data_IF_164002343383
#
_entry.id   IF_164002343383
#
_cell.length_a   1.000
_cell.length_b   1.000
_cell.length_c   1.000
_cell.angle_alpha   90.00
_cell.angle_beta   90.00
_cell.angle_gamma   90.00
#
_symmetry.space_group_name_H-M   'P 1'
#
loop_
_entity.id
_entity.type
_entity.pdbx_description
1 polymer ?
#
# COMPACT_ATOMS: atom_id res chain seq x y z
N UNK A 1 -13.48 -17.46 -29.06
CA UNK A 1 -12.64 -19.04 -28.91
C UNK A 1 -11.68 -18.60 -27.78
N UNK A 2 -11.43 -19.42 -26.44
CA UNK A 2 -10.44 -19.34 -25.33
C UNK A 2 -10.06 -20.60 -25.13
N UNK A 3 -8.92 -20.81 -25.44
CA UNK A 3 -8.30 -22.40 -25.53
C UNK A 3 -8.67 -23.14 -26.27
N UNK A 4 -9.12 -22.73 -27.31
CA UNK A 4 -9.88 -24.15 -28.29
C UNK A 4 -11.15 -24.32 -27.60
N UNK A 5 -11.83 -23.60 -26.31
CA UNK A 5 -13.57 -23.57 -26.10
C UNK A 5 -14.03 -22.54 -26.45
N UNK A 6 -15.36 -22.55 -27.17
CA UNK A 6 -16.41 -21.83 -27.24
C UNK A 6 -17.05 -21.42 -25.58
N UNK A 7 -16.62 -20.43 -26.01
CA UNK A 7 -17.63 -19.59 -24.68
C UNK A 7 -18.34 -18.25 -25.14
N UNK A 8 -19.44 -18.22 -24.52
CA UNK A 8 -20.19 -17.17 -24.61
C UNK A 8 -20.06 -16.15 -23.94
N UNK A 9 -19.98 -14.94 -23.91
CA UNK A 9 -19.99 -13.12 -23.15
C UNK A 9 -20.92 -12.39 -23.69
N UNK A 10 -21.55 -11.90 -22.12
CA UNK A 10 -22.59 -11.05 -22.32
C UNK A 10 -21.85 -9.22 -22.59
N UNK A 11 -22.33 -8.52 -22.73
CA UNK A 11 -21.81 -6.86 -23.03
C UNK A 11 -21.39 -6.94 -21.75
N UNK A 12 -20.22 -6.46 -21.35
CA UNK A 12 -19.29 -6.13 -19.99
C UNK A 12 -18.86 -6.95 -19.61
N UNK A 13 -18.59 -8.24 -20.25
CA UNK A 13 -18.02 -9.74 -20.09
C UNK A 13 -16.81 -9.81 -20.79
N UNK A 14 -15.62 -10.43 -20.12
CA UNK A 14 -14.67 -11.05 -21.44
C UNK A 14 -14.18 -12.08 -20.06
N UNK A 15 -13.32 -13.02 -21.43
CA UNK A 15 -12.46 -14.23 -20.60
C UNK A 15 -11.42 -14.21 -20.96
N UNK A 16 -10.33 -14.17 -19.59
CA UNK A 16 -8.99 -14.37 -19.38
C UNK A 16 -8.41 -15.45 -18.73
N UNK A 17 -7.15 -15.42 -18.75
CA UNK A 17 -6.29 -16.22 -18.00
C UNK A 17 -5.33 -15.05 -17.14
N UNK A 18 -4.72 -15.52 -15.76
CA UNK A 18 -3.98 -14.74 -14.91
C UNK A 18 -3.04 -14.33 -16.17
N UNK A 19 -2.02 -15.36 -16.76
CA UNK A 19 -0.95 -14.97 -17.51
C UNK A 19 -1.04 -14.54 -19.03
N UNK A 20 -2.32 -14.50 -19.85
CA UNK A 20 -3.00 -13.93 -20.66
C UNK A 20 -2.70 -12.40 -20.31
N UNK A 21 -3.51 -12.36 -19.18
CA UNK A 21 -3.81 -10.89 -18.85
C UNK A 21 -2.35 -10.15 -18.55
N UNK A 22 -1.68 -10.42 -17.91
CA UNK A 22 -0.52 -10.12 -17.79
C UNK A 22 0.25 -10.21 -18.91
N UNK A 23 0.27 -11.27 -19.68
CA UNK A 23 1.25 -10.77 -21.03
C UNK A 23 1.00 -9.50 -22.19
N UNK A 24 -0.80 -9.30 -22.32
CA UNK A 24 -1.55 -8.37 -22.70
C UNK A 24 -1.33 -6.93 -22.11
N UNK A 25 -1.28 -6.79 -20.65
CA UNK A 25 -0.91 -6.03 -20.12
C UNK A 25 0.43 -6.00 -19.80
N UNK A 26 1.47 -6.07 -20.12
CA UNK A 26 2.78 -5.94 -20.49
C UNK A 26 3.66 -5.79 -21.91
N UNK A 27 2.73 -6.21 -23.15
CA UNK A 27 3.06 -6.26 -24.30
C UNK A 27 3.46 -4.90 -24.30
N UNK A 28 4.60 -4.38 -25.48
CA UNK A 28 5.29 -3.04 -25.18
C UNK A 28 5.95 -2.61 -24.36
N UNK A 29 5.79 -3.46 -22.96
CA UNK A 29 6.46 -2.76 -21.43
C UNK A 29 8.06 -2.95 -21.81
N UNK A 30 9.06 -2.13 -21.16
CA UNK A 30 9.99 -2.72 -20.96
C UNK A 30 10.68 -3.62 -19.77
N UNK A 31 11.13 -4.40 -19.82
CA UNK A 31 11.36 -5.61 -18.95
C UNK A 31 11.35 -5.47 -17.23
N UNK A 32 12.04 -4.65 -17.01
CA UNK A 32 12.39 -3.59 -15.91
C UNK A 32 10.77 -2.80 -15.08
N UNK A 33 10.24 -2.49 -16.32
CA UNK A 33 8.63 -1.83 -15.51
C UNK A 33 7.73 -2.82 -15.39
N UNK A 34 7.79 -4.39 -16.02
CA UNK A 34 6.74 -5.22 -16.09
C UNK A 34 6.36 -5.71 -14.71
N UNK A 35 5.00 -6.03 -15.06
CA UNK A 35 4.26 -6.25 -13.79
C UNK A 35 4.38 -7.69 -14.03
N UNK A 36 4.48 -8.56 -12.75
CA UNK A 36 4.15 -9.96 -12.43
C UNK A 36 3.10 -10.46 -12.56
N UNK A 37 2.48 -11.47 -13.56
CA UNK A 37 0.92 -11.79 -13.50
C UNK A 37 0.43 -12.22 -12.41
N UNK A 38 1.00 -12.56 -10.94
CA UNK A 38 0.42 -12.38 -9.44
C UNK A 38 0.16 -11.42 -9.24
N UNK A 39 0.41 -10.00 -9.38
CA UNK A 39 0.54 -9.03 -8.78
C UNK A 39 -0.81 -8.04 -9.62
N UNK A 40 -0.69 -8.57 -11.18
CA UNK A 40 -1.90 -8.01 -11.89
C UNK A 40 -2.72 -8.41 -11.20
N UNK A 41 -3.05 -9.74 -10.91
CA UNK A 41 -4.00 -11.15 -10.97
C UNK A 41 -4.56 -9.94 -9.23
N UNK A 42 -3.73 -9.62 -8.28
CA UNK A 42 -3.76 -9.47 -6.75
C UNK A 42 -5.17 -7.70 -7.25
N UNK A 43 -4.51 -6.86 -8.13
CA UNK A 43 -5.58 -5.98 -8.30
C UNK A 43 -6.65 -6.30 -8.71
N UNK A 44 -7.00 -7.38 -10.01
CA UNK A 44 -7.66 -7.61 -10.23
C UNK A 44 -9.58 -7.90 -9.03
N UNK A 45 -8.63 -8.83 -8.54
CA UNK A 45 -9.04 -9.55 -6.79
C UNK A 45 -9.55 -8.16 -5.98
N UNK A 46 -8.65 -7.17 -6.13
CA UNK A 46 -9.43 -5.99 -5.32
C UNK A 46 -10.41 -5.63 -6.00
N UNK A 47 -10.67 -5.25 -7.40
CA UNK A 47 -12.08 -4.44 -7.63
C UNK A 47 -12.89 -5.53 -7.95
N UNK A 48 -12.83 -6.83 -7.76
CA UNK A 48 -14.26 -7.73 -7.29
C UNK A 48 -14.49 -7.72 -5.68
N UNK A 49 -13.21 -7.31 -4.84
CA UNK A 49 -13.70 -7.24 -3.40
C UNK A 49 -14.10 -5.41 -3.81
N UNK A 50 -14.34 -4.89 -4.40
CA UNK A 50 -14.82 -3.10 -4.34
C UNK A 50 -15.79 -3.58 -5.28
N UNK A 51 -16.41 -4.44 -5.40
CA UNK A 51 -17.88 -4.45 -6.30
C UNK A 51 -17.80 -3.49 -7.97
N UNK A 52 -17.02 -4.09 -7.83
CA UNK A 52 -16.50 -2.99 -9.39
C UNK A 52 -16.45 -4.46 -10.41
N UNK A 53 -16.14 -5.23 -9.96
CA UNK A 53 -15.73 -6.66 -10.70
C UNK A 53 -16.34 -7.74 -10.36
N UNK A 54 -16.99 -8.94 -11.10
CA UNK A 54 -17.07 -10.10 -10.73
C UNK A 54 -16.40 -10.95 -11.46
N UNK A 55 -15.92 -12.08 -11.10
CA UNK A 55 -14.88 -13.02 -11.44
C UNK A 55 -15.52 -14.62 -11.27
N UNK A 56 -15.80 -14.94 -12.13
CA UNK A 56 -15.73 -16.75 -12.17
C UNK A 56 -14.52 -17.35 -12.95
N UNK A 57 -14.05 -17.65 -11.53
CA UNK A 57 -12.39 -18.79 -12.33
C UNK A 57 -13.10 -20.25 -12.52
N UNK A 58 -12.39 -20.43 -13.67
CA UNK A 58 -12.07 -21.75 -13.76
C UNK A 58 -10.94 -22.53 -13.54
N UNK A 59 -10.64 -23.99 -14.06
CA UNK A 59 -9.25 -24.44 -13.94
C UNK A 59 -8.04 -23.93 -15.50
N UNK A 60 -9.34 -23.59 -16.50
CA UNK A 60 -8.12 -22.76 -17.70
C UNK A 60 -8.60 -21.66 -18.04
N UNK A 61 -9.56 -20.95 -17.18
CA UNK A 61 -9.44 -19.34 -17.74
C UNK A 61 -10.37 -18.53 -16.68
N UNK A 62 -11.07 -17.37 -16.37
CA UNK A 62 -12.00 -16.42 -15.40
C UNK A 62 -13.16 -15.64 -16.08
N UNK A 63 -13.82 -15.49 -16.19
CA UNK A 63 -14.71 -14.76 -16.94
C UNK A 63 -14.94 -13.89 -15.97
N UNK A 64 -14.99 -12.08 -16.55
CA UNK A 64 -14.41 -11.35 -15.72
C UNK A 64 -15.59 -10.47 -16.27
N UNK A 65 -16.63 -9.99 -15.30
CA UNK A 65 -17.83 -9.20 -15.27
C UNK A 65 -17.84 -7.82 -14.21
N UNK A 66 -17.76 -6.65 -15.75
CA UNK A 66 -17.73 -5.64 -15.34
C UNK A 66 -19.30 -5.32 -14.71
N UNK A 67 -19.55 -4.80 -13.46
CA UNK A 67 -20.76 -4.54 -12.39
C UNK A 67 -21.58 -2.82 -13.27
N UNK A 68 -22.49 -3.05 -13.06
CA UNK A 68 -22.82 -2.04 -13.93
C UNK A 68 -22.82 -1.40 -15.35
N UNK A 69 -22.28 -2.68 -15.90
CA UNK A 69 -21.41 -2.07 -17.12
C UNK A 69 -22.50 -1.39 -18.06
N UNK A 70 -23.75 -1.00 -18.43
CA UNK A 70 -25.12 -0.62 -18.70
C UNK A 70 -24.66 0.81 -18.60
N UNK A 71 -24.58 1.52 -17.19
CA UNK A 71 -24.12 2.80 -16.70
C UNK A 71 -23.04 3.28 -16.92
N UNK A 72 -21.73 2.71 -17.20
CA UNK A 72 -20.63 3.33 -17.86
C UNK A 72 -20.50 3.51 -19.46
N UNK A 73 -21.73 3.00 -19.99
CA UNK A 73 -22.25 3.16 -21.76
C UNK A 73 -22.90 4.44 -21.75
N UNK A 74 -23.86 4.73 -20.59
CA UNK A 74 -24.77 5.44 -21.19
C UNK A 74 -24.39 6.73 -20.01
N UNK A 75 -23.60 7.56 -21.27
CA UNK A 75 -22.87 8.84 -20.92
C UNK A 75 -21.84 9.14 -21.58
N UNK A 76 -22.18 10.12 -22.81
CA UNK A 76 -21.81 10.60 -23.79
C UNK A 76 -20.92 11.82 -23.61
N UNK A 77 -19.63 11.27 -23.59
CA UNK A 77 -18.75 12.29 -24.19
C UNK A 77 -18.29 11.51 -25.68
N UNK A 78 -18.55 12.68 -26.56
CA UNK A 78 -18.18 12.16 -28.12
C UNK A 78 -16.77 12.49 -27.89
N UNK A 79 -15.85 11.20 -28.19
CA UNK A 79 -13.90 11.22 -28.90
C UNK A 79 -14.42 10.35 -29.62
N UNK A 80 -14.49 10.79 -30.47
CA UNK A 80 -14.31 10.48 -32.22
C UNK A 80 -14.67 9.28 -32.50
N UNK A 81 -15.91 9.37 -33.34
CA UNK A 81 -16.49 8.19 -34.08
C UNK A 81 -15.09 8.09 -35.34
N UNK A 82 -13.61 7.32 -35.06
CA UNK A 82 -13.11 7.06 -36.04
C UNK A 82 -12.58 5.89 -35.83
N UNK A 83 -13.16 4.65 -36.25
CA UNK A 83 -12.76 3.21 -36.01
C UNK A 83 -11.17 3.39 -36.26
N UNK A 84 -10.57 2.80 -34.80
CA UNK A 84 -8.93 2.27 -35.16
C UNK A 84 -9.51 0.72 -35.44
N UNK A 85 -8.74 0.59 -36.97
CA UNK A 85 -8.23 -0.63 -37.39
C UNK A 85 -7.17 -1.26 -36.52
N UNK A 86 -8.01 -2.60 -35.94
CA UNK A 86 -6.11 -3.42 -35.67
C UNK A 86 -5.30 -3.14 -34.52
N UNK A 87 -5.38 -3.35 -33.89
CA UNK A 87 -4.45 -3.69 -32.33
C UNK A 87 -3.33 -2.57 -32.39
N UNK A 88 -3.67 -1.71 -31.83
CA UNK A 88 -2.34 -0.55 -31.43
C UNK A 88 -2.36 -0.66 -29.95
N UNK A 89 -1.48 -1.61 -29.61
CA UNK A 89 -0.95 -1.67 -28.01
C UNK A 89 -1.04 0.11 -27.53
N UNK A 90 -1.11 0.48 -26.59
CA UNK A 90 -1.19 1.91 -25.62
C UNK A 90 -0.13 1.74 -25.19
N UNK A 91 1.23 2.41 -25.96
CA UNK A 91 1.96 2.46 -25.07
C UNK A 91 2.32 4.12 -25.26
N UNK A 92 2.19 5.15 -24.17
CA UNK A 92 2.49 6.26 -24.18
C UNK A 92 3.70 7.21 -23.29
N UNK A 93 5.13 6.71 -23.61
CA UNK A 93 5.69 7.78 -23.14
C UNK A 93 6.46 8.26 -24.01
N UNK A 94 5.42 9.42 -23.88
CA UNK A 94 6.24 10.65 -25.19
C UNK A 94 7.02 11.85 -24.46
N UNK A 95 7.84 11.84 -24.24
CA UNK A 95 8.56 13.29 -23.46
C UNK A 95 8.61 14.77 -24.79
N UNK A 96 7.49 15.36 -23.90
CA UNK A 96 7.70 16.98 -24.56
C UNK A 96 7.79 17.91 -23.40
N UNK A 97 8.39 18.52 -24.04
CA UNK A 97 9.22 19.88 -22.46
C UNK A 97 8.47 20.98 -23.13
N UNK A 98 7.67 22.08 -22.21
CA UNK A 98 7.59 23.50 -22.15
C UNK A 98 6.38 23.68 -22.93
N UNK A 99 5.30 24.61 -23.21
CA UNK A 99 5.34 25.64 -21.79
C UNK A 99 3.57 25.93 -21.80
N UNK A 100 3.01 26.98 -20.82
CA UNK A 100 2.54 27.87 -20.33
C UNK A 100 1.17 27.51 -19.66
N UNK A 101 0.98 28.42 -18.31
CA UNK A 101 0.38 28.03 -17.12
C UNK A 101 -1.25 28.57 -17.66
N UNK A 102 -2.02 28.10 -17.08
CA UNK A 102 -3.66 28.42 -16.80
C UNK A 102 -4.11 27.72 -15.36
N UNK A 103 -4.72 28.33 -14.57
CA UNK A 103 -4.90 27.41 -13.27
C UNK A 103 -6.48 27.49 -13.73
N UNK A 104 -7.12 26.02 -13.04
CA UNK A 104 -7.51 25.25 -11.36
C UNK A 104 -8.08 24.26 -11.56
N UNK A 105 -7.60 23.50 -10.91
CA UNK A 105 -8.48 22.77 -9.63
C UNK A 105 -9.28 21.26 -9.84
N UNK A 106 -9.07 20.52 -9.30
CA UNK A 106 -8.41 19.70 -8.25
C UNK A 106 -8.55 18.15 -8.54
N UNK A 107 -7.34 17.49 -8.39
CA UNK A 107 -7.09 16.19 -8.16
C UNK A 107 -5.92 15.40 -7.28
N UNK A 108 -5.96 16.06 -5.98
CA UNK A 108 -5.02 15.64 -5.24
C UNK A 108 -5.28 14.09 -5.29
N UNK A 109 -4.15 14.21 -6.15
CA UNK A 109 -3.15 12.64 -5.91
C UNK A 109 -1.73 12.76 -6.59
N UNK A 110 -1.13 12.92 -5.09
CA UNK A 110 0.47 12.64 -5.14
C UNK A 110 1.34 13.56 -5.64
N UNK A 111 1.24 14.78 -5.00
CA UNK A 111 2.34 15.01 -4.29
C UNK A 111 2.82 14.41 -3.21
N UNK A 112 4.17 14.14 -3.71
CA UNK A 112 5.00 13.60 -2.76
C UNK A 112 4.96 14.53 -1.15
N UNK A 113 4.39 13.82 0.31
CA UNK A 113 4.37 14.72 0.87
C UNK A 113 6.44 14.96 1.55
N UNK A 114 6.27 16.15 1.71
CA UNK A 114 7.42 16.57 2.25
C UNK A 114 7.32 17.10 3.90
N UNK A 115 7.85 16.43 4.46
CA UNK A 115 7.80 17.07 5.90
C UNK A 115 8.97 17.82 6.36
N UNK A 116 8.22 18.53 7.04
CA UNK A 116 9.79 19.71 7.85
C UNK A 116 10.63 18.68 8.94
N UNK A 117 11.55 19.10 8.93
CA UNK A 117 12.51 18.82 10.31
C UNK A 117 11.95 18.74 11.53
N UNK A 118 11.18 20.03 11.85
CA UNK A 118 10.31 20.04 13.14
C UNK A 118 9.50 19.10 13.44
N UNK A 119 8.87 18.53 12.14
CA UNK A 119 7.42 17.83 12.00
C UNK A 119 7.29 16.44 13.54
N UNK A 120 6.28 16.62 14.02
CA UNK A 120 6.34 14.83 14.73
C UNK A 120 6.34 13.75 14.26
N UNK A 121 6.51 13.69 12.70
CA UNK A 121 6.70 12.76 11.70
C UNK A 121 8.13 12.41 11.89
N UNK A 122 8.94 13.84 11.12
CA UNK A 122 10.18 13.62 11.13
C UNK A 122 11.00 13.39 12.66
N UNK A 123 10.48 13.99 13.33
CA UNK A 123 11.27 13.86 14.82
C UNK A 123 11.02 12.45 15.50
N UNK A 124 9.94 11.80 15.23
CA UNK A 124 10.01 10.37 15.61
C UNK A 124 10.58 9.22 14.56
N UNK A 125 10.36 9.50 13.23
CA UNK A 125 11.42 8.73 12.08
C UNK A 125 13.00 9.01 12.24
N UNK A 126 13.41 10.22 12.91
CA UNK A 126 15.05 10.91 13.32
C UNK A 126 15.36 9.92 14.57
N UNK A 127 14.54 10.00 15.45
CA UNK A 127 14.79 9.10 16.62
C UNK A 127 14.51 7.85 16.77
N UNK A 128 13.80 7.29 15.79
CA UNK A 128 13.92 5.47 15.62
C UNK A 128 15.18 5.22 14.85
N UNK A 129 15.77 6.40 13.80
CA UNK A 129 16.95 6.44 13.48
C UNK A 129 18.04 5.91 14.01
N UNK A 130 17.96 7.20 14.99
CA UNK A 130 19.24 7.17 16.18
C UNK A 130 19.29 6.09 17.26
N UNK A 131 18.55 5.63 17.33
CA UNK A 131 18.32 4.04 18.50
C UNK A 131 18.54 2.72 17.52
N UNK A 132 18.54 3.19 16.27
CA UNK A 132 19.15 1.94 15.53
C UNK A 132 20.42 1.71 15.27
N UNK A 133 20.84 3.42 14.83
CA UNK A 133 22.51 3.56 14.77
C UNK A 133 23.13 3.20 16.12
N UNK A 134 22.51 3.60 17.60
CA UNK A 134 23.07 3.19 18.26
C UNK A 134 23.16 1.61 18.76
N UNK A 135 22.17 0.74 18.45
CA UNK A 135 22.33 -0.41 18.47
C UNK A 135 23.20 -1.16 17.84
N UNK A 136 23.35 -0.70 16.17
CA UNK A 136 23.93 -1.19 14.93
C UNK A 136 24.52 -0.40 14.32
N UNK A 137 25.59 -0.06 15.16
CA UNK A 137 26.94 1.53 14.55
C UNK A 137 26.71 0.91 13.05
N UNK A 138 26.93 -0.20 12.17
CA UNK A 138 27.09 -0.48 10.63
C UNK A 138 25.53 -0.25 10.02
N UNK A 139 24.71 0.10 10.65
CA UNK A 139 23.20 0.26 9.99
C UNK A 139 23.36 1.49 8.95
N UNK A 140 23.28 1.54 7.73
CA UNK A 140 23.17 2.18 6.37
C UNK A 140 21.99 3.36 6.96
N UNK A 141 22.46 4.75 6.64
CA UNK A 141 21.37 6.07 6.97
C UNK A 141 19.93 5.57 5.57
N UNK A 142 18.72 5.45 6.51
CA UNK A 142 17.52 5.36 5.61
C UNK A 142 17.27 6.65 5.30
N UNK A 143 16.29 6.48 4.32
CA UNK A 143 15.34 7.97 3.73
C UNK A 143 14.47 8.14 4.51
N UNK A 144 14.79 9.43 5.32
CA UNK A 144 13.99 9.68 6.73
C UNK A 144 12.69 10.24 5.93
N UNK A 145 12.39 10.92 4.69
CA UNK A 145 11.20 11.32 4.58
C UNK A 145 10.09 10.08 4.07
N UNK A 146 10.46 8.76 3.60
CA UNK A 146 10.30 7.87 4.17
C UNK A 146 9.19 7.22 4.75
N UNK A 147 10.18 7.18 6.10
CA UNK A 147 9.98 7.28 7.45
C UNK A 147 9.03 7.92 7.87
N UNK A 148 9.31 9.34 7.62
CA UNK A 148 8.18 10.43 8.61
C UNK A 148 6.85 9.76 7.75
N UNK A 149 6.76 9.41 5.89
CA UNK A 149 5.39 8.93 5.94
C UNK A 149 5.27 7.87 6.12
N UNK A 150 5.94 6.64 6.78
CA UNK A 150 5.60 5.56 7.52
C UNK A 150 4.55 6.15 9.05
N UNK A 151 5.46 6.83 9.72
CA UNK A 151 5.10 7.37 10.82
C UNK A 151 3.95 8.39 11.09
N UNK A 152 3.66 9.06 10.04
CA UNK A 152 2.52 9.75 9.69
C UNK A 152 0.94 8.88 9.38
N UNK A 153 0.95 7.65 8.31
CA UNK A 153 0.51 6.39 8.57
C UNK A 153 0.25 5.56 9.92
N UNK A 154 0.95 6.14 10.65
CA UNK A 154 0.57 5.18 11.84
C UNK A 154 -0.14 6.28 12.61
N UNK A 155 -0.43 7.38 12.86
CA UNK A 155 -0.75 8.52 13.54
C UNK A 155 -1.83 8.75 12.43
N UNK A 156 -2.48 9.33 11.52
CA UNK A 156 -3.38 9.28 10.78
C UNK A 156 -4.35 7.85 9.96
N UNK A 157 -3.53 6.73 9.83
CA UNK A 157 -4.24 5.96 9.36
C UNK A 157 -4.75 4.97 10.64
N UNK A 158 -3.65 4.52 11.20
CA UNK A 158 -3.82 3.30 11.90
C UNK A 158 -3.74 4.30 13.65
N UNK A 159 -4.21 5.59 13.90
CA UNK A 159 -4.78 6.07 14.61
C UNK A 159 -4.20 6.09 16.04
N UNK A 160 -2.48 5.96 16.13
CA UNK A 160 -1.72 5.83 16.99
C UNK A 160 -1.35 6.90 17.06
N UNK A 161 -1.33 7.49 18.58
CA UNK A 161 -0.98 8.85 18.90
C UNK A 161 0.97 8.98 19.00
N UNK A 162 1.18 9.85 18.61
CA UNK A 162 3.06 9.84 18.50
C UNK A 162 3.52 9.77 19.80
N UNK A 163 3.16 10.10 20.75
CA UNK A 163 3.47 9.33 22.19
C UNK A 163 3.48 7.88 22.09
N UNK A 164 2.81 7.38 21.73
CA UNK A 164 2.61 5.60 21.74
C UNK A 164 3.23 5.36 20.77
N UNK A 165 3.42 5.87 19.74
CA UNK A 165 4.84 5.67 18.99
C UNK A 165 5.91 5.65 19.27
N UNK A 166 6.20 6.57 19.93
CA UNK A 166 7.86 7.14 20.91
C UNK A 166 8.30 6.24 21.72
N UNK A 167 7.48 5.33 22.51
CA UNK A 167 7.35 4.71 23.75
C UNK A 167 7.65 3.12 22.86
N UNK A 168 6.98 2.95 22.15
CA UNK A 168 6.95 1.59 21.31
C UNK A 168 8.15 1.94 20.64
N UNK A 169 9.13 2.65 20.13
CA UNK A 169 10.51 3.19 19.37
C UNK A 169 11.63 2.37 20.47
N UNK A 170 11.54 3.14 22.00
CA UNK A 170 11.88 2.35 23.10
C UNK A 170 11.78 1.42 23.25
N UNK A 171 10.73 0.78 23.56
CA UNK A 171 10.72 -0.77 24.04
C UNK A 171 10.90 -1.58 22.86
N UNK A 172 10.69 -1.77 21.53
CA UNK A 172 11.32 -1.97 20.82
C UNK A 172 12.92 -2.10 20.58
N UNK A 173 13.45 -1.14 20.91
CA UNK A 173 15.04 -0.71 20.17
C UNK A 173 15.84 -1.50 21.80
N UNK A 174 15.11 -1.34 23.01
CA UNK A 174 16.26 -1.69 24.01
C UNK A 174 15.59 -3.43 24.04
N UNK A 175 14.19 -3.87 23.64
CA UNK A 175 14.09 -5.57 23.33
C UNK A 175 15.38 -6.09 22.93
N UNK A 176 15.98 -7.29 22.99
CA UNK A 176 17.06 -7.65 22.51
C UNK A 176 16.73 -8.68 21.01
N UNK A 177 15.34 -9.19 21.28
CA UNK A 177 14.73 -9.64 20.13
C UNK A 177 13.87 -8.59 18.64
N UNK A 178 13.56 -7.88 19.47
CA UNK A 178 13.12 -6.81 18.80
C UNK A 178 13.84 -5.92 17.98
N UNK A 179 14.28 -5.35 18.81
CA UNK A 179 15.85 -4.40 18.18
C UNK A 179 16.38 -4.90 16.81
N UNK A 180 17.01 -6.18 16.48
CA UNK A 180 17.60 -7.08 15.39
C UNK A 180 16.46 -7.16 14.41
N UNK A 181 14.71 -7.14 14.93
CA UNK A 181 13.34 -7.11 13.64
C UNK A 181 13.23 -5.62 13.28
N UNK A 182 13.08 -4.77 13.84
CA UNK A 182 13.07 -3.07 13.82
C UNK A 182 13.85 -3.01 13.38
N UNK A 183 14.48 -2.64 11.84
CA UNK A 183 15.62 -2.19 11.25
C UNK A 183 14.34 -0.56 10.57
N UNK A 184 13.68 -0.86 10.49
CA UNK A 184 12.55 0.37 9.92
C UNK A 184 11.45 1.60 10.19
N UNK A 185 11.07 1.81 9.82
CA UNK A 185 9.84 2.66 10.33
C UNK A 185 8.41 1.98 9.99
N UNK A 186 8.52 1.23 8.38
CA UNK A 186 7.71 0.61 7.97
C UNK A 186 7.41 -0.80 8.68
N UNK A 187 8.24 -1.62 9.14
CA UNK A 187 8.69 -2.66 10.38
C UNK A 187 7.92 -2.17 11.72
N UNK A 188 7.99 -0.86 11.74
CA UNK A 188 7.62 -0.90 13.12
C UNK A 188 6.23 -0.77 13.21
N UNK A 189 5.63 -0.24 12.10
CA UNK A 189 4.47 -0.17 11.87
C UNK A 189 3.69 -1.81 11.83
N UNK A 190 4.59 -2.38 11.02
CA UNK A 190 3.75 -3.28 10.09
C UNK A 190 3.66 -4.88 12.10
N UNK A 191 4.05 -4.35 12.63
CA UNK A 191 4.43 -5.37 13.39
C UNK A 191 4.22 -4.52 14.92
N UNK A 192 3.44 -3.56 14.90
CA UNK A 192 3.18 -2.98 15.85
C UNK A 192 2.18 -3.50 16.76
N UNK A 193 1.12 -4.18 16.52
CA UNK A 193 0.01 -4.97 17.71
C UNK A 193 0.54 -6.17 17.86
N UNK A 194 1.48 -6.62 17.33
CA UNK A 194 2.12 -7.70 17.90
C UNK A 194 3.17 -7.28 18.82
N UNK A 195 3.90 -6.08 18.92
CA UNK A 195 4.79 -5.54 19.49
C UNK A 195 3.74 -5.19 20.89
N UNK A 196 3.24 -4.63 20.83
CA UNK A 196 1.89 -4.32 21.77
C UNK A 196 1.60 -5.26 22.82
N UNK A 197 1.18 -6.37 22.14
CA UNK A 197 0.35 -7.76 22.88
C UNK A 197 1.22 -7.99 23.52
N UNK A 198 2.87 -8.41 23.44
CA UNK A 198 3.97 -8.65 24.03
C UNK A 198 4.61 -7.95 25.33
N UNK A 199 4.79 -6.78 24.76
CA UNK A 199 5.32 -5.39 26.22
C UNK A 199 4.12 -5.56 27.13
N UNK A 200 2.45 -5.78 27.05
CA UNK A 200 1.97 -5.77 27.78
C UNK A 200 2.07 -6.82 28.76
N UNK A 201 2.02 -8.03 28.17
CA UNK A 201 2.35 -9.35 28.52
C UNK A 201 3.85 -9.50 29.94
N UNK A 202 4.96 -8.71 29.26
CA UNK A 202 6.33 -8.44 30.05
C UNK A 202 5.98 -7.93 30.94
N UNK A 203 4.79 -6.98 31.27
CA UNK A 203 4.47 -6.07 32.24
C UNK A 203 3.57 -6.13 33.11
N UNK A 204 2.62 -7.53 32.72
CA UNK A 204 1.81 -8.25 33.62
C UNK A 204 2.67 -9.27 34.10
N UNK A 205 3.85 -9.96 33.37
CA UNK A 205 4.75 -10.86 34.24
C UNK A 205 5.90 -10.48 35.21
N UNK A 206 5.78 -9.13 35.33
CA UNK A 206 6.89 -8.59 36.25
C UNK A 206 6.27 -8.31 37.16
N UNK A 207 4.85 -8.02 37.48
CA UNK A 207 3.84 -7.74 38.19
C UNK A 207 3.71 -8.68 39.55
N UNK A 208 4.17 -10.00 39.41
CA UNK A 208 3.63 -10.91 40.49
C UNK A 208 4.48 -10.88 41.67
N UNK A 209 5.83 -9.54 41.68
CA UNK A 209 6.67 -9.22 42.94
C UNK A 209 6.28 -7.36 42.99
N UNK A 210 5.84 -7.39 44.24
CA UNK A 210 5.42 -5.79 44.83
C UNK A 210 4.68 -4.90 44.04
N UNK A 211 3.60 -4.13 44.96
CA UNK A 211 2.85 -2.78 44.71
C UNK A 211 3.82 -1.94 45.05
N UNK A 212 3.69 -1.08 44.58
CA UNK A 212 3.13 0.46 44.60
C UNK A 212 3.05 1.29 43.43
N UNK A 213 2.03 2.21 42.69
CA UNK A 213 1.94 3.32 41.89
C UNK A 213 3.39 3.78 41.02
N UNK A 214 3.51 3.91 39.81
CA UNK A 214 2.12 4.79 39.15
C UNK A 214 1.75 3.97 38.05
N UNK A 215 0.07 3.93 37.46
CA UNK A 215 -0.45 3.45 36.91
C UNK A 215 -0.18 4.31 35.28
N UNK A 216 0.72 3.74 34.48
CA UNK A 216 0.82 4.16 32.96
C UNK A 216 -0.14 3.54 32.56
N UNK A 217 -1.35 3.69 32.57
CA UNK A 217 -2.39 3.03 31.33
C UNK A 217 -2.19 2.72 30.09
N UNK A 218 -1.76 2.39 29.79
CA UNK A 218 -1.60 1.98 28.08
C UNK A 218 -2.85 2.20 27.22
N UNK A 219 -3.98 2.51 27.72
CA UNK A 219 -5.09 2.68 26.74
C UNK A 219 -6.22 1.74 26.40
N UNK A 220 -5.97 0.34 26.97
CA UNK A 220 -6.86 -0.53 25.98
C UNK A 220 -7.39 -1.37 26.90
N UNK A 221 -8.50 -1.08 27.43
CA UNK A 221 -9.58 -1.92 27.98
C UNK A 221 -10.70 -0.76 27.99
N UNK A 222 -11.80 -1.31 27.74
CA UNK A 222 -13.09 -1.10 27.50
C UNK A 222 -13.33 0.33 26.54
N UNK A 223 -14.29 0.31 25.14
CA UNK A 223 -15.61 -0.67 25.35
C UNK A 223 -15.62 -1.73 23.95
#
# INVERSE_FOLDING_TARGET
MFNGQQVDVSSGQFVTGRDALAFEFNEGVKRDHRIVARTLWRWIKQFEKEQMLSIKSTPQYSVITVIEWSTYQDGDHQVSIDRPSSVHHLSTIKNAKNAKNAKKEDSQQSRKREYADDSPEMIEAVYLWKKIKGNNPEHRKPNLQSWADDIRKMHELDHRPFDKIHKMIDWCQFDSFWQTNILSASKLRSKYDTMAAQANRKFSSGRRIEHTETKENWGYGVD
#
